data_IF_643564302893
#
_entry.id   IF_643564302893
#
_cell.length_a   1.000
_cell.length_b   1.000
_cell.length_c   1.000
_cell.angle_alpha   90.00
_cell.angle_beta   90.00
_cell.angle_gamma   90.00
#
_symmetry.space_group_name_H-M   'P 1'
#
loop_
_entity.id
_entity.type
_entity.pdbx_description
1 polymer ?
#
# COMPACT_ATOMS: atom_id res chain seq x y z
N UNK A 1 -20.67 11.78 11.89
CA UNK A 1 -19.91 13.02 11.75
C UNK A 1 -18.73 12.07 10.86
N UNK A 2 -18.22 12.54 9.86
CA UNK A 2 -16.92 12.31 8.58
C UNK A 2 -16.27 13.26 9.21
N UNK A 3 -14.85 12.31 9.30
CA UNK A 3 -14.09 12.77 9.93
C UNK A 3 -13.18 13.43 8.78
N UNK A 4 -12.05 14.55 9.06
CA UNK A 4 -11.28 14.62 7.79
C UNK A 4 -9.86 14.10 7.19
N UNK A 5 -10.14 13.62 6.18
CA UNK A 5 -9.39 12.59 5.24
C UNK A 5 -8.13 13.39 4.06
N UNK A 6 -7.13 12.93 4.97
CA UNK A 6 -5.79 13.30 4.03
C UNK A 6 -4.18 12.48 3.49
N UNK A 7 -4.59 12.19 2.61
CA UNK A 7 -3.22 11.30 2.24
C UNK A 7 -1.97 12.31 1.86
N UNK A 8 -1.18 11.65 2.35
CA UNK A 8 0.28 12.29 2.24
C UNK A 8 1.34 11.18 2.67
N UNK A 9 2.80 11.66 2.28
CA UNK A 9 3.73 10.44 2.70
C UNK A 9 3.86 10.34 4.39
N UNK A 10 4.44 9.06 4.77
CA UNK A 10 4.54 9.03 5.74
C UNK A 10 5.63 9.60 6.24
N UNK A 11 5.91 10.34 7.18
CA UNK A 11 7.32 11.55 8.03
C UNK A 11 7.72 10.01 8.83
N UNK A 12 9.57 10.64 8.38
CA UNK A 12 10.88 9.94 9.20
C UNK A 12 10.07 9.87 10.96
N UNK A 13 9.34 10.85 11.59
CA UNK A 13 9.50 10.85 12.94
C UNK A 13 7.83 10.26 13.04
N UNK A 14 7.44 9.46 12.43
CA UNK A 14 5.66 8.75 12.57
C UNK A 14 5.97 7.55 12.51
N UNK A 15 6.95 6.81 13.14
CA UNK A 15 6.95 5.06 12.98
C UNK A 15 6.12 4.85 14.14
N UNK A 16 6.55 5.12 15.49
CA UNK A 16 5.05 4.76 16.23
C UNK A 16 3.73 4.99 15.98
N UNK A 17 3.59 5.70 15.29
CA UNK A 17 2.25 5.63 14.19
C UNK A 17 1.87 4.51 13.40
N UNK A 18 3.19 3.97 12.65
CA UNK A 18 2.64 3.36 12.01
C UNK A 18 2.96 1.85 12.16
N UNK A 19 3.77 1.63 13.66
CA UNK A 19 3.85 0.22 13.98
C UNK A 19 2.67 -0.39 14.16
N UNK A 20 1.68 0.01 14.82
CA UNK A 20 0.42 -0.64 15.07
C UNK A 20 -0.16 -1.05 13.93
N UNK A 21 -0.01 -0.11 12.94
CA UNK A 21 -0.86 -0.65 11.62
C UNK A 21 0.16 -1.70 11.00
N UNK A 22 0.91 -1.60 10.74
CA UNK A 22 2.09 -2.69 9.69
C UNK A 22 1.55 -4.12 10.95
N UNK A 23 1.64 -3.76 12.40
CA UNK A 23 1.57 -5.40 12.67
C UNK A 23 -0.19 -5.68 12.74
N UNK A 24 -1.10 -4.60 12.50
CA UNK A 24 -2.39 -5.00 12.40
C UNK A 24 -2.58 -5.85 11.08
N UNK A 25 -2.00 -4.83 10.14
CA UNK A 25 -1.67 -6.01 8.27
C UNK A 25 -0.87 -6.97 8.47
N UNK A 26 -0.05 -7.48 9.18
CA UNK A 26 1.25 -8.44 8.84
C UNK A 26 -0.03 -9.77 10.05
N UNK A 27 -1.14 -9.26 11.04
CA UNK A 27 -1.64 -10.10 11.83
C UNK A 27 -2.62 -11.19 10.80
N UNK A 28 -3.59 -9.90 10.29
CA UNK A 28 -4.54 -10.13 9.00
C UNK A 28 -3.77 -10.85 7.96
N UNK A 29 -2.76 -11.03 7.71
CA UNK A 29 -2.24 -12.55 6.68
C UNK A 29 -1.05 -13.08 7.16
N UNK A 30 -1.64 -13.19 8.57
CA UNK A 30 -1.27 -14.58 9.52
C UNK A 30 0.43 -14.60 9.10
N UNK A 31 1.11 -13.77 8.97
CA UNK A 31 2.21 -13.46 8.35
C UNK A 31 3.39 -13.19 9.72
N UNK A 32 4.39 -13.65 9.78
CA UNK A 32 5.42 -12.63 11.05
C UNK A 32 7.10 -12.68 10.33
N UNK A 33 7.47 -11.41 10.96
CA UNK A 33 8.32 -11.18 10.07
C UNK A 33 9.58 -10.55 11.23
N UNK A 34 10.62 -10.98 11.00
CA UNK A 34 11.45 -10.02 12.34
C UNK A 34 11.76 -8.72 12.50
N UNK A 35 11.92 -8.34 13.56
CA UNK A 35 12.17 -6.80 13.24
C UNK A 35 13.26 -5.78 12.49
N UNK A 36 14.26 -6.77 12.19
CA UNK A 36 14.98 -5.81 11.17
C UNK A 36 14.32 -6.08 9.52
N UNK A 37 13.52 -6.91 9.51
CA UNK A 37 12.70 -6.38 8.32
C UNK A 37 11.59 -5.37 8.18
N UNK A 38 11.15 -5.30 9.04
CA UNK A 38 10.05 -3.89 9.61
C UNK A 38 11.23 -2.73 9.63
N UNK A 39 12.39 -2.83 10.14
CA UNK A 39 13.35 -1.56 10.20
C UNK A 39 13.86 -1.29 8.96
N UNK A 40 14.45 -2.60 8.16
CA UNK A 40 14.60 -2.12 6.88
C UNK A 40 13.19 -0.98 5.71
N UNK A 41 12.52 -1.93 5.79
CA UNK A 41 11.44 -1.28 5.18
C UNK A 41 11.04 0.32 5.69
N UNK A 42 11.29 0.67 6.67
CA UNK A 42 11.14 1.84 7.55
C UNK A 42 11.92 2.37 6.88
N UNK A 43 13.57 2.10 6.52
CA UNK A 43 14.60 3.12 6.27
C UNK A 43 14.50 3.30 4.86
N UNK A 44 13.72 2.34 4.23
CA UNK A 44 14.07 2.14 3.10
C UNK A 44 12.83 3.30 2.08
N UNK A 45 11.51 3.52 3.47
CA UNK A 45 10.45 4.94 2.80
C UNK A 45 11.26 5.94 2.69
N UNK A 46 12.27 6.43 3.36
CA UNK A 46 12.81 7.55 3.85
C UNK A 46 14.26 7.53 3.20
N UNK A 47 14.71 7.13 2.33
CA UNK A 47 15.87 6.55 1.30
C UNK A 47 15.61 7.33 0.21
N UNK A 48 16.25 8.17 -0.44
CA UNK A 48 15.75 8.96 -1.99
C UNK A 48 16.20 7.82 -3.43
N UNK A 49 17.24 7.28 -2.46
CA UNK A 49 18.02 6.16 -3.68
C UNK A 49 17.15 4.70 -3.97
N UNK A 50 16.16 4.61 -2.88
CA UNK A 50 15.38 3.65 -2.86
C UNK A 50 14.32 3.97 -3.55
N UNK A 51 13.29 2.68 -4.77
CA UNK A 51 12.12 2.99 -5.17
C UNK A 51 10.93 2.28 -4.65
N UNK A 52 11.23 2.57 -3.20
CA UNK A 52 9.96 2.09 -2.26
C UNK A 52 9.37 2.85 -1.38
N UNK A 53 8.18 3.10 -1.31
CA UNK A 53 7.42 4.57 -0.62
C UNK A 53 6.51 3.91 0.56
N UNK A 54 6.02 4.87 1.27
CA UNK A 54 4.92 4.92 1.93
C UNK A 54 4.18 6.44 2.14
N UNK A 55 2.83 5.88 1.38
CA UNK A 55 1.64 7.01 1.90
C UNK A 55 0.99 6.67 3.23
N UNK A 56 0.75 7.52 3.75
CA UNK A 56 -0.02 7.52 5.03
C UNK A 56 -1.35 7.77 4.48
N UNK A 57 -2.89 7.08 5.30
CA UNK A 57 -4.30 8.10 5.28
C UNK A 57 -4.47 8.26 6.61
N UNK A 58 -4.36 9.68 6.95
CA UNK A 58 -4.87 10.06 8.34
C UNK A 58 -6.32 10.94 8.22
N UNK A 59 -6.66 10.62 9.23
CA UNK A 59 -8.37 10.92 9.45
C UNK A 59 -7.94 11.61 10.67
N UNK A 60 -8.51 13.19 10.95
CA UNK A 60 -8.24 13.90 11.56
C UNK A 60 -7.10 14.12 12.15
N UNK A 61 -5.89 14.11 11.44
CA UNK A 61 -4.44 14.53 12.02
C UNK A 61 -3.87 12.89 12.24
N UNK A 62 -4.57 11.93 12.32
CA UNK A 62 -4.33 10.65 13.01
C UNK A 62 -3.99 9.38 12.16
N UNK A 63 -2.81 9.10 11.54
CA UNK A 63 -2.55 7.86 11.00
C UNK A 63 -3.68 7.14 11.27
N UNK A 64 -4.36 6.26 10.32
CA UNK A 64 -5.00 5.39 10.08
C UNK A 64 -5.24 4.36 8.74
N UNK A 65 -4.57 4.47 8.07
CA UNK A 65 -4.30 3.52 7.41
C UNK A 65 -2.88 3.71 6.30
N UNK A 66 -2.42 3.05 5.63
CA UNK A 66 -1.04 3.17 4.18
C UNK A 66 -1.27 2.52 3.17
N UNK A 67 -0.53 2.92 2.00
CA UNK A 67 -0.17 2.40 1.13
C UNK A 67 1.05 1.93 0.98
N UNK A 68 1.66 1.22 0.84
CA UNK A 68 3.27 0.67 0.80
C UNK A 68 3.05 0.51 -0.94
N UNK A 69 4.27 0.90 -1.86
CA UNK A 69 4.00 0.60 -3.01
C UNK A 69 5.48 1.15 -3.72
N UNK A 70 6.20 0.62 -4.77
CA UNK A 70 7.27 0.37 -5.20
C UNK A 70 7.31 0.58 -6.52
N UNK A 71 8.36 0.74 -7.45
CA UNK A 71 8.35 0.82 -8.93
C UNK A 71 10.05 -0.25 -9.12
N UNK A 72 9.73 -0.47 -10.79
CA UNK A 72 10.22 -1.84 -10.97
C UNK A 72 10.43 -2.08 -12.60
N UNK A 73 11.07 -2.11 -13.41
CA UNK A 73 11.43 -2.79 -14.80
C UNK A 73 10.60 -3.04 -15.23
N UNK A 74 9.75 -3.45 -16.60
CA UNK A 74 9.28 -4.13 -17.05
C UNK A 74 10.06 -4.39 -18.83
N UNK A 75 9.65 -5.69 -18.94
CA UNK A 75 10.43 -5.75 -20.55
C UNK A 75 8.89 -5.54 -21.18
N UNK A 76 7.81 -5.09 -21.00
CA UNK A 76 7.00 -4.60 -21.55
C UNK A 76 6.37 -3.20 -21.55
N UNK A 77 7.37 -2.46 -21.40
CA UNK A 77 7.04 -1.05 -21.08
C UNK A 77 8.63 -0.65 -21.38
N UNK A 78 8.45 1.09 -21.75
CA UNK A 78 9.82 1.77 -22.20
C UNK A 78 9.80 2.27 -20.29
N UNK A 79 8.79 2.45 -19.29
CA UNK A 79 8.82 2.95 -18.22
C UNK A 79 8.87 1.67 -16.96
N UNK A 80 8.89 2.47 -16.32
CA UNK A 80 8.49 0.95 -15.16
C UNK A 80 6.79 0.67 -14.37
N UNK A 81 6.82 0.15 -14.04
CA UNK A 81 5.16 -0.67 -13.71
C UNK A 81 5.75 0.26 -11.48
N UNK A 82 4.43 0.19 -11.11
CA UNK A 82 4.40 0.08 -9.78
C UNK A 82 3.37 -0.55 -9.49
N UNK A 83 3.92 -1.47 -8.12
CA UNK A 83 3.67 -2.06 -7.46
C UNK A 83 3.06 -1.59 -5.99
N UNK A 84 1.83 -1.94 -5.90
CA UNK A 84 1.20 -1.42 -4.88
C UNK A 84 1.05 -2.94 -3.89
N UNK A 85 2.14 -3.03 -2.98
CA UNK A 85 2.17 -3.95 -2.09
C UNK A 85 1.65 -4.43 -0.96
N UNK A 86 1.63 -3.52 -0.36
CA UNK A 86 0.91 -3.13 0.61
C UNK A 86 -0.41 -2.26 1.06
N UNK A 87 -1.75 -2.59 1.48
CA UNK A 87 -2.76 -1.62 1.62
C UNK A 87 -3.40 -2.50 2.79
N UNK A 88 -3.12 -1.27 4.03
CA UNK A 88 -4.49 -1.24 4.72
C UNK A 88 -4.56 0.08 5.63
N UNK A 89 -6.14 -0.62 6.07
CA UNK A 89 -6.77 0.58 6.72
C UNK A 89 -7.54 0.14 8.24
N UNK A 90 -7.01 0.49 9.16
CA UNK A 90 -7.02 0.53 10.48
C UNK A 90 -8.64 -0.29 10.81
N UNK A 91 -9.10 -1.05 11.66
CA UNK A 91 -10.37 -1.27 11.57
C UNK A 91 -11.39 -0.07 12.33
N UNK A 92 -10.79 0.67 13.08
CA UNK A 92 -11.80 2.00 12.85
C UNK A 92 -11.92 2.68 12.67
N UNK A 93 -11.50 2.68 11.04
CA UNK A 93 -11.44 4.06 10.20
C UNK A 93 -11.93 3.29 8.77
N UNK A 94 -12.17 2.17 8.59
CA UNK A 94 -12.57 1.54 7.72
C UNK A 94 -14.02 1.95 7.18
N UNK A 95 -14.74 1.81 6.20
CA UNK A 95 -15.85 2.26 5.53
C UNK A 95 -15.80 4.24 5.64
N UNK A 96 -14.57 5.09 5.38
CA UNK A 96 -14.26 6.31 5.15
C UNK A 96 -13.81 6.49 3.69
N UNK A 97 -13.88 5.67 3.06
CA UNK A 97 -13.30 5.85 1.63
C UNK A 97 -11.91 5.46 1.67
N UNK A 98 -11.07 5.55 2.72
CA UNK A 98 -9.69 5.80 2.81
C UNK A 98 -8.88 4.70 2.41
N UNK A 99 -9.11 3.97 2.17
CA UNK A 99 -8.67 2.57 1.20
C UNK A 99 -8.69 2.69 -0.46
N UNK A 100 -9.99 3.74 -0.88
CA UNK A 100 -10.08 3.95 -2.26
C UNK A 100 -9.02 5.40 -2.32
N UNK A 101 -8.88 6.49 -1.31
CA UNK A 101 -8.72 7.64 -1.90
C UNK A 101 -6.73 7.05 -1.27
N UNK A 102 -6.59 5.95 -0.81
CA UNK A 102 -4.88 5.25 -0.55
C UNK A 102 -4.87 4.60 -2.47
N UNK A 103 -5.75 4.47 -2.81
CA UNK A 103 -5.14 3.02 -4.02
C UNK A 103 -5.23 5.00 -5.43
N UNK A 104 -6.26 5.70 -4.94
CA UNK A 104 -6.04 6.56 -6.02
C UNK A 104 -4.99 7.78 -6.00
N UNK A 105 -4.49 7.98 -4.72
CA UNK A 105 -2.83 8.62 -4.31
C UNK A 105 -2.09 7.82 -5.28
N UNK A 106 -1.81 6.77 -4.95
CA UNK A 106 -0.97 5.84 -5.76
C UNK A 106 -0.83 5.76 -7.15
N UNK A 107 -1.99 6.04 -7.68
CA UNK A 107 -2.18 5.76 -9.32
C UNK A 107 -1.93 7.45 -9.64
N UNK A 108 -2.01 8.78 -8.84
CA UNK A 108 -1.28 10.20 -9.24
C UNK A 108 0.50 9.61 -9.05
N UNK A 109 1.08 9.18 -7.91
CA UNK A 109 2.30 9.14 -8.20
C UNK A 109 2.98 8.30 -8.83
N UNK A 110 1.65 6.73 -9.40
CA UNK A 110 2.42 6.21 -11.00
C UNK A 110 2.25 7.17 -11.98
N UNK A 111 1.48 7.84 -12.31
CA UNK A 111 1.37 8.93 -13.33
C UNK A 111 2.53 10.03 -13.38
N UNK A 112 2.85 10.51 -11.98
CA UNK A 112 3.58 11.81 -12.17
C UNK A 112 5.31 10.88 -12.31
N UNK A 113 5.52 9.53 -11.94
CA UNK A 113 6.82 8.52 -12.29
C UNK A 113 6.93 7.89 -13.66
N UNK A 114 6.02 8.35 -14.99
CA UNK A 114 5.55 7.84 -15.79
C UNK A 114 5.71 6.51 -15.82
N UNK A 115 4.49 5.68 -14.64
CA UNK A 115 4.65 4.43 -14.85
C UNK A 115 3.27 4.41 -15.94
N UNK A 116 3.52 2.72 -16.72
CA UNK A 116 2.45 2.85 -17.49
C UNK A 116 1.52 1.59 -16.68
N UNK A 117 1.37 1.58 -15.61
CA UNK A 117 0.50 0.50 -14.75
C UNK A 117 0.64 0.60 -13.01
N UNK A 118 -0.53 0.22 -12.55
CA UNK A 118 -0.56 -0.04 -11.09
C UNK A 118 -0.93 -1.32 -11.01
N UNK A 119 -0.47 -2.05 -9.87
CA UNK A 119 -0.73 -3.40 -9.99
C UNK A 119 -0.64 -4.09 -8.82
N UNK A 120 -1.68 -5.29 -8.12
CA UNK A 120 -1.53 -5.73 -7.19
C UNK A 120 -1.79 -7.34 -7.18
N UNK A 121 -1.71 -7.57 -5.81
CA UNK A 121 -2.81 -9.23 -5.45
C UNK A 121 -3.33 -8.89 -4.08
N UNK A 122 -4.13 -9.90 -4.60
CA UNK A 122 -5.37 -10.03 -3.34
C UNK A 122 -5.70 -11.64 -3.27
N UNK A 123 -6.13 -11.79 -2.31
CA UNK A 123 -6.08 -13.59 -1.98
C UNK A 123 -7.58 -13.59 -2.82
N UNK A 124 -8.29 -14.04 -3.77
CA UNK A 124 -8.89 -14.76 -4.54
C UNK A 124 -10.46 -14.72 -3.78
N UNK A 125 -10.39 -14.71 -2.54
CA UNK A 125 -12.06 -15.57 -1.53
C UNK A 125 -11.93 -14.14 -0.25
N UNK A 126 -10.78 -13.11 -0.54
CA UNK A 126 -11.48 -11.89 0.31
C UNK A 126 -12.40 -10.78 -0.63
N UNK A 127 -13.10 -11.15 -0.34
CA UNK A 127 -14.61 -10.40 -1.23
C UNK A 127 -14.74 -9.35 -0.72
N UNK A 128 -14.51 -8.77 0.56
CA UNK A 128 -14.61 -7.44 0.64
C UNK A 128 -13.40 -6.23 0.31
N UNK A 129 -12.15 -7.02 0.01
CA UNK A 129 -11.19 -6.50 -0.16
C UNK A 129 -11.62 -5.99 -1.93
N UNK A 130 -12.17 -7.22 -2.77
CA UNK A 130 -12.32 -7.45 -4.16
C UNK A 130 -13.34 -6.38 -4.36
N UNK A 131 -14.33 -6.47 -3.78
CA UNK A 131 -15.57 -5.27 -3.80
C UNK A 131 -14.98 -3.93 -4.25
N UNK A 132 -13.75 -3.51 -2.99
CA UNK A 132 -13.43 -1.84 -3.72
C UNK A 132 -12.59 -2.32 -4.81
N UNK A 133 -12.01 -3.01 -5.24
CA UNK A 133 -10.74 -3.31 -6.34
C UNK A 133 -11.62 -3.34 -7.43
N UNK A 134 -12.50 -4.29 -7.91
CA UNK A 134 -13.26 -4.55 -8.65
C UNK A 134 -14.14 -3.25 -9.30
N UNK A 135 -13.99 -1.84 -8.00
CA UNK A 135 -14.70 -0.79 -8.46
C UNK A 135 -13.57 0.50 -9.22
N UNK A 136 -12.27 -0.33 -9.19
CA UNK A 136 -11.07 0.85 -8.76
C UNK A 136 -9.71 0.26 -10.46
N UNK A 137 -9.70 -1.06 -10.56
CA UNK A 137 -9.68 -1.88 -11.24
C UNK A 137 -10.59 -2.82 -12.09
N UNK A 138 -9.57 -3.72 -13.04
CA UNK A 138 -9.81 -4.84 -13.56
C UNK A 138 -8.48 -5.72 -13.28
N UNK A 139 -9.69 -7.04 -13.00
CA UNK A 139 -9.06 -8.17 -12.82
C UNK A 139 -8.66 -9.13 -14.22
N UNK A 140 -7.40 -9.12 -14.37
CA UNK A 140 -7.37 -10.02 -16.12
C UNK A 140 -7.30 -11.53 -15.53
N UNK A 141 -7.34 -12.10 -14.62
CA UNK A 141 -7.23 -13.67 -14.10
C UNK A 141 -6.33 -14.13 -13.70
N UNK A 142 -5.09 -13.30 -14.25
CA UNK A 142 -3.49 -13.95 -13.55
C UNK A 142 -3.14 -14.20 -12.05
N UNK A 143 -2.60 -15.90 -12.09
CA UNK A 143 -2.53 -16.30 -10.13
C UNK A 143 -1.32 -16.37 -10.23
N UNK A 144 -1.14 -15.76 -9.24
CA UNK A 144 0.30 -16.07 -8.55
C UNK A 144 0.85 -17.43 -8.10
N UNK A 145 2.19 -18.19 -8.08
CA UNK A 145 3.09 -18.84 -7.95
C UNK A 145 4.43 -18.78 -7.17
N UNK A 146 4.32 -19.46 -6.10
CA UNK A 146 5.54 -19.02 -4.86
C UNK A 146 5.84 -20.35 -4.86
N UNK A 147 7.09 -19.96 -4.94
CA UNK A 147 7.98 -20.94 -4.00
C UNK A 147 9.07 -20.18 -3.25
N UNK A 148 9.33 -20.45 -1.97
CA UNK A 148 9.64 -20.04 -0.97
C UNK A 148 11.33 -20.36 -1.04
N UNK A 149 12.45 -19.39 -1.36
CA UNK A 149 13.61 -20.43 -1.29
C UNK A 149 14.37 -20.50 0.34
#
# INVERSE_FOLDING_TARGET
MTGTVLIRPVGEDEREAWDPLWAGYLAFYKTELTQDVSDLAWMRFHDPDEPVFALGGYVDGQLAGFAHYLFHRSTWATHRYCYLEDLYVAETARRRGLGRALIEAVYDKARAASASRVYWLTQSDNAQARALYDGVADNLGFIQYRKVL
#
